data_IF_796088009496
#
_entry.id   IF_796088009496
#
_cell.length_a   1.000
_cell.length_b   1.000
_cell.length_c   1.000
_cell.angle_alpha   90.00
_cell.angle_beta   90.00
_cell.angle_gamma   90.00
#
_symmetry.space_group_name_H-M   'P 1'
#
loop_
_entity.id
_entity.type
_entity.pdbx_description
1 polymer ?
#
# COMPACT_ATOMS: atom_id res chain seq x y z
N UNK A 1 -13.26 1.54 -9.24
CA UNK A 1 -12.53 2.74 -8.39
C UNK A 1 -11.53 2.76 -7.08
N UNK A 2 -10.48 2.18 -7.54
CA UNK A 2 -9.51 1.79 -6.41
C UNK A 2 -8.52 3.12 -6.24
N UNK A 3 -9.35 4.27 -6.24
CA UNK A 3 -8.66 5.13 -5.78
C UNK A 3 -8.32 5.36 -4.16
N UNK A 4 -7.26 5.38 -3.59
CA UNK A 4 -7.01 5.14 -2.20
C UNK A 4 -6.45 6.90 -2.07
N UNK A 5 -7.06 7.66 -0.52
CA UNK A 5 -6.61 8.89 -0.54
C UNK A 5 -5.74 8.78 0.65
N UNK A 6 -4.24 9.58 0.19
CA UNK A 6 -3.26 9.72 1.48
C UNK A 6 -3.49 11.29 1.84
N UNK A 7 -2.71 11.32 2.85
CA UNK A 7 -2.18 13.28 3.06
C UNK A 7 -1.09 13.55 2.85
N UNK A 8 -1.19 14.51 1.64
CA UNK A 8 -0.01 14.88 1.23
C UNK A 8 1.00 15.62 2.06
N UNK A 9 0.90 15.86 3.47
CA UNK A 9 1.79 16.42 3.99
C UNK A 9 2.39 15.54 4.86
N UNK A 10 2.88 13.90 4.30
CA UNK A 10 3.22 13.06 5.40
C UNK A 10 4.49 12.22 4.64
N UNK A 11 5.22 12.19 5.02
CA UNK A 11 6.56 11.08 4.85
C UNK A 11 7.65 11.97 4.23
N UNK A 12 8.79 11.44 3.58
CA UNK A 12 9.70 12.15 3.47
C UNK A 12 9.69 12.89 2.18
N UNK A 13 10.10 14.14 2.25
CA UNK A 13 10.15 14.88 1.18
C UNK A 13 10.83 14.41 -0.10
N UNK A 14 10.36 13.72 -0.95
CA UNK A 14 11.60 13.33 -1.89
C UNK A 14 11.34 13.84 -3.33
N UNK A 15 10.41 14.56 -3.66
CA UNK A 15 10.33 14.55 -5.18
C UNK A 15 10.84 16.70 -4.95
N UNK A 16 11.51 17.06 -5.73
CA UNK A 16 11.81 18.45 -6.44
C UNK A 16 10.82 18.70 -7.81
N UNK A 17 10.12 17.95 -8.30
CA UNK A 17 9.67 17.76 -9.66
C UNK A 17 8.66 16.17 -10.22
N UNK A 18 7.45 16.34 -10.51
CA UNK A 18 6.80 15.70 -11.24
C UNK A 18 7.17 14.35 -11.81
N UNK A 19 8.15 14.37 -12.59
CA UNK A 19 8.97 12.99 -13.35
C UNK A 19 9.89 12.35 -12.04
N UNK A 20 10.65 13.88 -11.00
CA UNK A 20 11.58 12.77 -10.13
C UNK A 20 10.65 11.81 -8.94
N UNK A 21 9.31 12.31 -8.99
CA UNK A 21 8.38 11.76 -8.20
C UNK A 21 8.14 10.36 -8.59
N UNK A 22 7.71 10.25 -9.93
CA UNK A 22 7.34 8.99 -10.31
C UNK A 22 8.88 8.40 -10.78
N UNK A 23 9.71 8.78 -10.75
CA UNK A 23 11.02 7.71 -10.74
C UNK A 23 11.82 7.12 -9.65
N UNK A 24 11.66 7.98 -8.99
CA UNK A 24 11.50 7.50 -7.29
C UNK A 24 10.71 7.09 -6.74
N UNK A 25 9.53 6.61 -6.81
CA UNK A 25 8.62 5.71 -6.50
C UNK A 25 8.74 4.74 -6.94
N UNK A 26 8.44 4.74 -8.46
CA UNK A 26 9.15 3.58 -9.61
C UNK A 26 10.69 2.78 -8.75
N UNK A 27 11.45 3.56 -8.53
CA UNK A 27 12.23 2.50 -8.04
C UNK A 27 12.34 1.88 -6.54
N UNK A 28 11.88 3.01 -6.06
CA UNK A 28 11.30 2.39 -4.43
C UNK A 28 10.53 0.97 -4.34
N UNK A 29 9.96 1.07 -5.33
CA UNK A 29 8.75 -0.46 -5.34
C UNK A 29 9.74 -1.77 -6.19
N UNK A 30 10.21 -1.17 -7.22
CA UNK A 30 11.10 -1.66 -7.88
C UNK A 30 12.53 -2.60 -6.25
N UNK A 31 13.22 -1.86 -5.82
CA UNK A 31 13.89 -2.23 -4.82
C UNK A 31 13.53 -2.57 -3.51
N UNK A 32 12.20 -2.34 -2.86
CA UNK A 32 11.84 -2.63 -2.46
C UNK A 32 10.41 -4.47 -2.13
N UNK A 33 10.43 -4.80 -3.61
CA UNK A 33 9.82 -5.54 -4.17
C UNK A 33 10.36 -6.49 -5.30
N UNK A 34 11.22 -6.70 -5.18
CA UNK A 34 12.64 -7.31 -6.11
C UNK A 34 11.34 -8.60 -6.78
N UNK A 35 10.91 -8.54 -7.80
CA UNK A 35 10.26 -9.80 -8.74
C UNK A 35 9.02 -9.87 -8.29
N UNK A 36 7.90 -9.05 -7.70
CA UNK A 36 6.44 -9.28 -7.23
C UNK A 36 5.73 -8.54 -7.94
N UNK A 37 6.55 -7.52 -9.08
CA UNK A 37 5.88 -6.89 -9.66
C UNK A 37 6.37 -7.09 -11.53
N UNK A 38 5.65 -7.17 -12.00
CA UNK A 38 6.41 -7.24 -13.45
C UNK A 38 5.54 -6.01 -14.36
N UNK A 39 6.45 -5.24 -15.12
CA UNK A 39 6.20 -3.97 -15.98
C UNK A 39 5.52 -3.01 -15.48
N UNK A 40 5.74 -2.77 -14.53
CA UNK A 40 5.88 -1.58 -13.55
C UNK A 40 5.79 0.03 -14.05
N UNK A 41 5.02 0.42 -14.03
CA UNK A 41 4.58 1.75 -14.62
C UNK A 41 3.85 2.53 -13.39
N UNK A 42 5.24 4.09 -13.41
CA UNK A 42 4.52 5.13 -12.85
C UNK A 42 4.17 6.21 -13.02
N UNK A 43 2.98 6.42 -12.78
CA UNK A 43 3.17 8.05 -13.36
C UNK A 43 2.39 8.66 -12.50
N UNK A 44 2.91 10.09 -12.06
CA UNK A 44 2.59 11.10 -11.43
C UNK A 44 1.86 12.47 -11.64
N UNK A 45 0.99 12.78 -11.31
CA UNK A 45 0.39 14.14 -11.77
C UNK A 45 -0.63 14.85 -10.65
N UNK A 46 -0.25 15.89 -10.32
CA UNK A 46 -0.59 16.96 -9.25
C UNK A 46 -0.93 16.07 -7.79
N UNK A 47 -0.12 15.29 -7.74
CA UNK A 47 -0.48 14.71 -5.82
C UNK A 47 -0.67 13.16 -6.32
N UNK A 48 -0.99 13.19 -7.83
CA UNK A 48 -1.91 11.50 -7.77
C UNK A 48 -0.71 10.15 -8.61
N UNK A 49 -0.21 9.29 -7.63
CA UNK A 49 0.18 8.22 -8.22
C UNK A 49 -1.07 7.11 -9.23
N UNK A 50 -0.62 7.12 -10.44
CA UNK A 50 -1.33 5.91 -11.33
C UNK A 50 -0.22 4.80 -11.49
N UNK A 51 -0.33 3.64 -10.79
CA UNK A 51 0.16 2.56 -10.65
C UNK A 51 -0.06 1.22 -11.89
N UNK A 52 0.57 0.66 -13.05
CA UNK A 52 0.18 -0.14 -13.52
C UNK A 52 1.32 -1.40 -13.66
N UNK A 53 0.91 -2.34 -14.04
CA UNK A 53 1.80 -3.56 -13.97
C UNK A 53 1.01 -4.85 -13.72
N UNK A 54 1.80 -5.69 -13.49
CA UNK A 54 1.29 -6.92 -12.70
C UNK A 54 1.61 -7.55 -11.66
N UNK A 55 1.24 -7.56 -11.09
CA UNK A 55 1.36 -8.43 -9.22
C UNK A 55 1.46 -9.76 -9.20
N UNK A 56 2.19 -10.70 -8.65
CA UNK A 56 2.65 -11.43 -7.67
C UNK A 56 1.11 -12.28 -7.37
N UNK A 57 0.73 -11.25 -6.03
CA UNK A 57 -0.23 -11.16 -5.50
C UNK A 57 -1.42 -10.15 -5.38
N UNK A 58 -2.52 -10.15 -4.58
CA UNK A 58 -3.50 -8.87 -4.38
C UNK A 58 -2.44 -8.56 -2.80
N UNK A 59 -1.62 -9.06 -2.34
CA UNK A 59 -0.76 -8.24 -1.18
C UNK A 59 0.12 -7.63 -2.05
N UNK A 60 1.06 -7.78 -2.97
CA UNK A 60 2.11 -7.02 -3.60
C UNK A 60 1.17 -5.73 -4.68
N UNK A 61 0.31 -6.29 -4.96
CA UNK A 61 -0.48 -4.72 -5.21
C UNK A 61 -1.06 -3.99 -4.08
N UNK A 62 -1.07 -4.09 -2.61
CA UNK A 62 -1.74 -3.45 -2.08
C UNK A 62 -0.51 -2.66 -1.09
N UNK A 63 0.86 -3.46 -0.85
CA UNK A 63 1.77 -2.94 -0.63
C UNK A 63 2.79 -1.87 -1.74
N UNK A 64 2.57 -2.08 -2.67
CA UNK A 64 2.60 -1.31 -4.00
C UNK A 64 2.00 0.01 -3.77
N UNK A 65 0.78 -0.23 -3.50
CA UNK A 65 -0.22 1.03 -3.46
C UNK A 65 0.35 1.84 -1.88
N UNK A 66 0.13 1.08 -1.06
CA UNK A 66 0.69 1.93 0.32
C UNK A 66 1.73 2.56 0.49
N UNK A 67 3.00 2.24 -0.10
CA UNK A 67 4.68 2.38 -0.20
C UNK A 67 3.81 3.26 -1.51
N UNK A 68 3.78 3.55 -2.05
CA UNK A 68 3.66 4.67 -3.21
C UNK A 68 2.99 5.94 -3.03
N UNK A 69 1.95 5.81 -1.74
CA UNK A 69 0.86 6.72 -1.20
C UNK A 69 1.34 7.04 0.25
N UNK A 70 2.34 7.13 0.83
CA UNK A 70 3.39 7.35 2.49
C UNK A 70 4.63 8.39 1.82
N UNK A 71 4.05 8.45 0.45
CA UNK A 71 5.40 9.45 0.53
C UNK A 71 4.99 10.95 0.30
N UNK A 72 5.57 11.81 0.86
CA UNK A 72 5.59 13.14 1.17
C UNK A 72 5.16 13.60 -0.29
N UNK A 73 3.86 14.58 -0.76
CA UNK A 73 3.29 14.89 -2.03
C UNK A 73 2.35 13.89 -2.77
N UNK A 74 2.18 13.07 -1.91
CA UNK A 74 1.34 12.17 -3.08
C UNK A 74 0.04 12.33 -1.78
N UNK A 75 -1.10 12.67 -3.19
CA UNK A 75 -2.58 12.80 -2.19
C UNK A 75 -3.31 11.57 -2.42
N UNK A 76 -3.40 11.32 -3.60
CA UNK A 76 -3.89 9.95 -3.92
C UNK A 76 -3.09 9.12 -4.29
N UNK A 77 -3.51 7.68 -4.42
CA UNK A 77 -2.84 6.29 -5.36
C UNK A 77 -3.80 5.57 -6.46
N UNK A 78 -4.15 5.98 -7.51
CA UNK A 78 -4.71 4.86 -8.41
C UNK A 78 -4.10 3.31 -9.02
N UNK A 79 -4.78 2.59 -8.62
CA UNK A 79 -3.93 1.11 -8.59
C UNK A 79 -4.81 0.28 -9.55
N UNK A 80 -5.92 0.90 -10.05
CA UNK A 80 -6.84 -0.04 -11.07
C UNK A 80 -6.43 -0.66 -11.96
N UNK A 81 -5.19 0.20 -12.67
CA UNK A 81 -4.39 -0.50 -13.95
C UNK A 81 -3.39 -1.94 -13.41
N UNK A 82 -3.12 -1.93 -11.93
CA UNK A 82 -2.50 -2.73 -11.93
C UNK A 82 -3.40 -4.21 -11.28
N UNK A 83 -2.56 -5.16 -12.47
CA UNK A 83 -3.34 -6.63 -12.57
C UNK A 83 -2.64 -7.66 -11.33
N UNK A 84 -3.25 -8.13 -10.43
CA UNK A 84 -3.27 -9.55 -9.63
C UNK A 84 -2.70 -10.58 -10.67
N UNK A 85 -1.70 -11.61 -11.12
CA UNK A 85 -1.56 -12.62 -11.55
C UNK A 85 -2.50 -13.22 -10.16
N UNK A 86 -3.21 -13.87 -10.86
CA UNK A 86 -3.96 -14.95 -10.23
C UNK A 86 -3.26 -15.89 -10.08
N UNK A 87 -2.90 -16.77 -9.22
CA UNK A 87 -1.84 -17.77 -8.93
C UNK A 87 -3.05 -18.82 -9.14
N UNK A 88 -2.60 -19.91 -10.17
CA UNK A 88 -3.96 -20.72 -11.05
C UNK A 88 -4.72 -21.61 -9.80
N UNK A 89 -5.58 -20.91 -9.54
CA UNK A 89 -6.66 -21.49 -8.82
C UNK A 89 -7.71 -22.40 -9.97
N UNK A 90 -8.38 -23.08 -10.04
CA UNK A 90 -9.04 -23.37 -11.40
C UNK A 90 -10.26 -23.27 -11.48
N UNK A 91 -10.46 -22.76 -12.49
CA UNK A 91 -11.58 -22.76 -13.12
C UNK A 91 -13.27 -22.55 -12.66
N UNK A 92 -13.54 -21.88 -12.09
CA UNK A 92 -15.17 -21.78 -12.53
C UNK A 92 -15.80 -20.14 -12.82
N UNK A 93 -15.98 -20.21 -14.16
CA UNK A 93 -17.43 -19.49 -14.13
C UNK A 93 -17.50 -17.63 -14.17
N UNK A 94 -17.26 -17.65 -14.93
CA UNK A 94 -18.04 -16.15 -15.48
C UNK A 94 -18.86 -15.87 -14.79
N UNK A 95 -19.67 -14.56 -14.52
CA UNK A 95 -20.46 -13.19 -14.34
C UNK A 95 -20.09 -12.05 -14.19
N UNK A 96 -20.21 -11.35 -15.55
CA UNK A 96 -19.84 -10.08 -14.69
C UNK A 96 -20.66 -9.01 -13.81
N UNK A 97 -19.70 -8.34 -13.03
CA UNK A 97 -20.23 -7.20 -12.72
C UNK A 97 -18.82 -6.34 -12.24
N UNK A 98 -18.23 -4.74 -12.26
CA UNK A 98 -17.41 -3.88 -11.81
C UNK A 98 -16.89 -4.45 -9.97
N UNK A 99 -16.60 -5.68 -10.26
CA UNK A 99 -15.85 -5.67 -8.93
C UNK A 99 -14.86 -4.30 -8.37
N UNK A 100 -15.16 -4.18 -7.75
CA UNK A 100 -14.63 -3.41 -6.49
C UNK A 100 -12.94 -4.04 -5.96
N UNK A 101 -11.85 -4.01 -6.69
CA UNK A 101 -10.95 -4.92 -6.09
C UNK A 101 -10.95 -5.36 -4.66
N UNK A 102 -11.70 -6.45 -4.37
CA UNK A 102 -12.20 -7.01 -3.68
C UNK A 102 -10.36 -7.94 -2.97
N UNK A 103 -9.33 -7.11 -2.18
CA UNK A 103 -8.32 -7.80 -1.56
C UNK A 103 -8.54 -8.93 -1.10
N UNK A 104 -9.00 -9.79 -1.48
CA UNK A 104 -8.65 -11.39 -1.02
C UNK A 104 -8.12 -12.33 -0.45
N UNK A 105 -7.03 -11.18 0.54
CA UNK A 105 -5.98 -11.69 0.77
C UNK A 105 -5.42 -11.30 2.07
N UNK A 106 -6.18 -11.12 3.11
CA UNK A 106 -6.15 -11.17 4.66
C UNK A 106 -7.42 -10.60 5.21
N UNK A 107 -8.51 -10.45 5.87
CA UNK A 107 -9.37 -9.91 6.45
C UNK A 107 -8.57 -8.73 7.56
N UNK A 108 -8.78 -7.58 6.77
CA UNK A 108 -8.05 -6.48 7.65
C UNK A 108 -8.79 -4.91 7.14
N UNK A 109 -8.20 -4.02 7.79
CA UNK A 109 -8.78 -2.39 7.42
C UNK A 109 -7.75 -1.78 7.26
N UNK A 110 -7.73 -0.50 6.69
CA UNK A 110 -6.68 0.14 6.62
C UNK A 110 -6.99 1.65 7.80
N UNK A 111 -5.63 1.82 8.23
CA UNK A 111 -5.51 2.77 9.69
C UNK A 111 -4.73 3.63 9.25
N UNK A 112 -4.87 4.59 9.42
CA UNK A 112 -4.28 6.32 9.26
C UNK A 112 -3.42 6.47 10.33
N UNK A 113 -2.25 6.27 10.33
CA UNK A 113 -1.27 6.88 11.61
C UNK A 113 -1.83 8.13 12.38
N UNK A 114 -2.33 8.94 13.56
CA UNK A 114 -2.02 9.59 14.12
C UNK A 114 -0.66 10.56 14.81
N UNK A 115 -0.97 11.87 15.01
CA UNK A 115 -0.05 12.15 16.08
C UNK A 115 -0.05 11.06 17.09
N UNK A 116 1.49 11.22 17.82
CA UNK A 116 1.08 10.07 19.19
C UNK A 116 0.70 8.81 19.29
N UNK A 117 0.17 8.32 18.11
CA UNK A 117 0.38 6.64 18.03
C UNK A 117 1.49 5.75 17.55
N UNK A 118 1.41 4.66 18.35
CA UNK A 118 2.24 3.64 18.49
C UNK A 118 1.44 2.55 17.78
N UNK A 119 2.84 1.87 17.43
CA UNK A 119 1.72 0.10 16.83
C UNK A 119 1.54 -0.53 17.67
N UNK A 120 2.24 -0.60 19.24
CA UNK A 120 1.52 -1.31 20.16
C UNK A 120 0.08 -0.54 21.09
N UNK A 121 0.10 0.69 20.65
CA UNK A 121 -1.38 1.43 20.87
C UNK A 121 -2.13 1.40 19.81
N UNK A 122 -2.36 0.50 18.70
CA UNK A 122 -2.79 0.63 17.72
C UNK A 122 -2.96 -0.87 17.71
N UNK A 123 -2.15 -1.31 18.00
CA UNK A 123 -2.43 -3.43 18.01
C UNK A 123 -3.44 -3.33 18.79
N UNK A 124 -3.68 -2.77 20.19
CA UNK A 124 -4.57 -2.80 21.60
C UNK A 124 -5.98 -2.42 21.13
N UNK A 125 -5.56 -1.05 20.57
CA UNK A 125 -7.17 -0.53 20.09
C UNK A 125 -8.30 -1.48 18.92
N UNK A 126 -7.28 -2.31 17.84
CA UNK A 126 -7.92 -2.83 17.05
C UNK A 126 -7.96 -4.44 17.02
N UNK A 127 -7.18 -5.05 17.45
CA UNK A 127 -6.39 -6.28 17.47
C UNK A 127 -6.91 -7.00 19.22
N UNK A 128 -7.29 -5.79 19.95
CA UNK A 128 -7.12 -5.73 21.50
C UNK A 128 -6.18 -6.54 22.12
N UNK A 129 -4.90 -6.69 21.47
CA UNK A 129 -3.79 -7.00 22.41
C UNK A 129 -2.88 -6.14 21.72
N UNK A 130 -1.83 -5.33 22.84
CA UNK A 130 -0.84 -4.85 22.19
C UNK A 130 0.45 -5.24 22.13
N UNK A 131 0.79 -6.82 22.09
CA UNK A 131 1.69 -7.60 21.79
C UNK A 131 1.34 -8.10 20.06
N UNK A 132 0.50 -7.83 19.69
CA UNK A 132 -0.17 -8.20 18.43
C UNK A 132 0.55 -7.10 17.01
N UNK A 133 0.89 -6.12 17.62
CA UNK A 133 1.83 -5.16 16.52
C UNK A 133 2.61 -5.53 15.76
N UNK A 134 3.55 -6.96 16.23
CA UNK A 134 3.94 -7.78 15.34
C UNK A 134 3.47 -8.17 14.45
N UNK A 135 2.27 -9.12 13.98
CA UNK A 135 1.39 -8.83 13.36
C UNK A 135 0.91 -7.45 12.27
N UNK A 136 0.91 -6.72 12.76
CA UNK A 136 0.78 -5.32 12.17
C UNK A 136 2.01 -5.30 10.97
N UNK A 137 2.93 -4.96 12.18
CA UNK A 137 4.75 -5.36 11.60
C UNK A 137 4.62 -5.79 10.01
N UNK A 138 4.72 -7.14 10.60
CA UNK A 138 4.69 -8.30 9.24
C UNK A 138 3.72 -7.95 8.14
N UNK A 139 2.59 -7.61 8.42
CA UNK A 139 1.62 -7.27 7.58
C UNK A 139 2.28 -5.71 6.59
N UNK A 140 2.79 -5.04 6.86
CA UNK A 140 3.30 -3.89 6.49
C UNK A 140 4.98 -3.78 6.03
N UNK A 141 5.40 -4.60 6.53
CA UNK A 141 6.84 -4.93 6.70
C UNK A 141 7.97 -4.50 5.29
N UNK A 142 7.19 -3.57 3.96
CA UNK A 142 7.76 -3.34 2.95
C UNK A 142 7.24 -1.77 3.32
N UNK A 143 6.51 -1.27 4.32
CA UNK A 143 6.01 -0.12 4.47
C UNK A 143 6.65 0.85 5.70
N UNK A 144 6.94 -0.41 6.73
CA UNK A 144 7.49 -0.06 8.22
C UNK A 144 8.46 -0.14 8.45
N UNK A 145 10.22 -0.30 8.04
CA UNK A 145 10.77 -0.73 7.77
C UNK A 145 11.69 -0.74 9.73
N UNK A 146 11.05 0.09 10.36
CA UNK A 146 11.13 -0.01 11.84
C UNK A 146 9.74 0.37 12.69
N UNK A 147 9.49 -0.31 13.34
CA UNK A 147 8.42 -0.22 14.53
C UNK A 147 8.43 0.95 15.06
N UNK A 148 9.19 1.27 15.88
CA UNK A 148 9.66 3.01 16.31
C UNK A 148 9.44 4.25 15.45
N UNK A 149 10.17 3.94 14.39
CA UNK A 149 9.62 4.47 12.78
C UNK A 149 8.25 4.52 12.12
N UNK A 150 7.12 5.43 12.50
CA UNK A 150 5.95 5.66 11.98
C UNK A 150 6.31 7.00 12.18
N UNK A 151 5.05 7.33 11.26
CA UNK A 151 4.55 8.94 10.75
C UNK A 151 3.43 9.17 10.66
N UNK A 152 3.08 10.30 11.64
CA UNK A 152 1.27 10.43 11.53
C UNK A 152 0.88 10.85 9.85
N UNK A 153 0.29 10.62 9.58
CA UNK A 153 -0.77 10.26 8.79
C UNK A 153 -0.02 9.45 7.84
N UNK A 154 0.67 8.37 7.91
CA UNK A 154 0.87 6.55 7.27
C UNK A 154 -0.17 6.00 7.44
N UNK A 155 -0.75 5.62 6.40
CA UNK A 155 -1.58 4.61 5.99
C UNK A 155 -1.14 3.36 6.42
N UNK A 156 -1.44 2.34 7.17
CA UNK A 156 -1.25 1.19 6.93
C UNK A 156 -2.14 0.00 7.22
N UNK A 157 -2.01 -1.17 6.78
CA UNK A 157 -3.15 -2.64 7.03
C UNK A 157 -2.99 -3.09 8.43
N UNK A 158 -4.17 -3.36 8.60
CA UNK A 158 -4.46 -3.38 10.01
C UNK A 158 -5.12 -5.48 10.04
N UNK A 159 -3.99 -6.46 9.95
CA UNK A 159 -4.94 -7.95 9.15
C UNK A 159 -5.66 -8.25 10.49
N UNK A 160 -7.30 -8.72 10.43
CA UNK A 160 -8.27 -9.52 11.46
C UNK A 160 -8.03 -10.76 11.10
N UNK A 161 -7.94 -11.72 12.34
CA UNK A 161 -7.97 -12.26 12.43
C UNK A 161 -9.33 -13.21 12.37
#
# INVERSE_FOLDING_TARGET
MGMFDFIADVGEKLFTSDDDAAEKIHKQLTQGMPGMISDLKVDFDDGVVTLAGECDTARSKRVATLTAGNNKGVKAVNADAMLVRAAAAPAAVAAAAPAAATAEDEPGEYYTIKSGDTLGGIAKKHLGNAMAYKKICEANREVIKDPDKIYPGQKIFIPKD
#
